data_IF_607324761226
#
_entry.id   IF_607324761226
#
_cell.length_a   1.000
_cell.length_b   1.000
_cell.length_c   1.000
_cell.angle_alpha   90.00
_cell.angle_beta   90.00
_cell.angle_gamma   90.00
#
_symmetry.space_group_name_H-M   'P 1'
#
loop_
_entity.id
_entity.type
_entity.pdbx_description
1 polymer ?
#
# COMPACT_ATOMS: atom_id res chain seq x y z
N UNK A 1 -16.53 0.42 -14.54
CA UNK A 1 -15.68 -0.90 -14.25
C UNK A 1 -14.46 -0.31 -14.96
N UNK A 2 -13.25 -0.27 -13.99
CA UNK A 2 -12.15 -0.07 -14.96
C UNK A 2 -11.79 -1.16 -15.31
N UNK A 3 -10.95 -1.24 -16.83
CA UNK A 3 -10.77 -2.40 -17.45
C UNK A 3 -9.61 -3.34 -16.99
N UNK A 4 -8.81 -3.22 -16.01
CA UNK A 4 -7.72 -3.74 -15.55
C UNK A 4 -8.62 -5.04 -14.55
N UNK A 5 -9.86 -4.78 -13.90
CA UNK A 5 -10.49 -5.22 -13.15
C UNK A 5 -11.29 -6.30 -13.91
N UNK A 6 -11.68 -6.08 -14.99
CA UNK A 6 -12.55 -6.84 -16.50
C UNK A 6 -11.77 -7.94 -16.76
N UNK A 7 -9.93 -7.43 -17.11
CA UNK A 7 -9.06 -8.41 -17.21
C UNK A 7 -8.58 -9.19 -16.37
N UNK A 8 -8.18 -8.88 -14.79
CA UNK A 8 -7.97 -10.04 -13.95
C UNK A 8 -9.40 -11.12 -13.68
N UNK A 9 -10.17 -10.69 -13.76
CA UNK A 9 -11.63 -11.24 -13.67
C UNK A 9 -11.92 -12.29 -14.73
N UNK A 10 -11.62 -11.92 -16.13
CA UNK A 10 -11.58 -13.00 -17.37
C UNK A 10 -10.96 -13.78 -17.88
N UNK A 11 -9.79 -13.62 -17.01
CA UNK A 11 -8.51 -14.79 -16.44
C UNK A 11 -8.50 -15.86 -15.32
N UNK A 12 -9.01 -15.27 -14.85
CA UNK A 12 -9.82 -16.06 -13.50
C UNK A 12 -10.95 -17.29 -14.26
N UNK A 13 -11.91 -16.50 -14.79
CA UNK A 13 -12.62 -17.15 -15.49
C UNK A 13 -12.54 -18.67 -16.57
N UNK A 14 -11.16 -18.26 -17.39
CA UNK A 14 -10.92 -18.79 -18.54
C UNK A 14 -9.95 -20.05 -17.70
N UNK A 15 -9.37 -19.81 -16.74
CA UNK A 15 -8.60 -21.38 -15.78
C UNK A 15 -9.44 -21.84 -15.07
N UNK A 16 -10.57 -21.29 -14.38
CA UNK A 16 -11.80 -22.49 -14.03
C UNK A 16 -12.79 -23.02 -15.01
N UNK A 17 -12.66 -22.53 -16.07
CA UNK A 17 -13.38 -22.97 -17.35
C UNK A 17 -12.94 -23.92 -17.77
N UNK A 18 -11.51 -23.88 -18.50
CA UNK A 18 -10.93 -24.58 -19.34
C UNK A 18 -9.95 -25.76 -18.44
N UNK A 19 -9.15 -25.62 -17.38
CA UNK A 19 -8.72 -26.18 -16.56
C UNK A 19 -9.28 -27.05 -15.35
N UNK A 20 -10.56 -26.56 -15.02
CA UNK A 20 -11.19 -27.05 -14.06
C UNK A 20 -10.64 -27.18 -13.04
N UNK A 21 -9.98 -26.64 -11.98
CA UNK A 21 -9.26 -27.38 -10.96
C UNK A 21 -10.34 -28.16 -10.18
N UNK A 22 -9.67 -28.94 -9.64
CA UNK A 22 -10.86 -29.38 -8.37
C UNK A 22 -11.04 -28.89 -6.81
N UNK A 23 -9.99 -27.42 -6.88
CA UNK A 23 -10.23 -26.89 -5.81
C UNK A 23 -9.28 -25.54 -5.82
N UNK A 24 -9.56 -24.56 -5.58
CA UNK A 24 -8.76 -22.76 -5.47
C UNK A 24 -9.22 -22.67 -4.01
N UNK A 25 -7.99 -21.51 -4.10
CA UNK A 25 -7.77 -21.12 -2.30
C UNK A 25 -8.07 -19.40 -2.96
N UNK A 26 -9.29 -18.86 -2.25
CA UNK A 26 -9.13 -16.96 -1.83
C UNK A 26 -8.55 -17.04 -0.64
N UNK A 27 -7.95 -16.04 -1.07
CA UNK A 27 -6.93 -15.08 0.20
C UNK A 27 -6.94 -13.43 0.09
N UNK A 28 -7.01 -13.11 0.93
CA UNK A 28 -7.13 -11.24 1.21
C UNK A 28 -6.56 -11.15 2.41
N UNK A 29 -5.58 -9.78 2.17
CA UNK A 29 -5.01 -9.56 3.28
C UNK A 29 -5.66 -8.31 3.73
N UNK A 30 -6.04 -8.30 5.39
CA UNK A 30 -6.64 -7.62 6.01
C UNK A 30 -5.67 -6.65 6.07
N UNK A 31 -6.42 -5.10 5.84
CA UNK A 31 -5.41 -3.86 6.51
C UNK A 31 -4.13 -3.78 5.88
N UNK A 32 -3.85 -4.57 4.23
CA UNK A 32 -2.86 -4.37 3.37
C UNK A 32 -1.65 -3.07 3.70
N UNK A 33 -2.33 -1.66 3.47
CA UNK A 33 -1.01 -0.59 3.54
C UNK A 33 -1.33 -1.05 5.13
N UNK A 34 -1.74 -0.99 6.54
CA UNK A 34 -1.22 -0.93 7.55
C UNK A 34 -0.15 -2.04 7.55
N UNK A 35 -0.10 -3.32 7.33
CA UNK A 35 0.70 -4.73 7.82
C UNK A 35 2.15 -4.32 7.05
N UNK A 36 2.12 -3.47 6.29
CA UNK A 36 3.52 -3.37 5.24
C UNK A 36 4.52 -3.31 6.53
N UNK A 37 5.48 -3.88 6.57
CA UNK A 37 6.76 -3.75 7.40
C UNK A 37 7.72 -2.93 6.51
N UNK A 38 8.48 -1.59 7.52
CA UNK A 38 9.19 -0.79 7.22
C UNK A 38 10.47 -1.30 6.72
N UNK A 39 10.92 -2.39 7.60
CA UNK A 39 12.27 -3.04 7.12
C UNK A 39 12.46 -3.48 6.06
N UNK A 40 11.52 -4.63 5.68
CA UNK A 40 11.04 -5.22 4.13
C UNK A 40 10.80 -4.81 3.44
N UNK A 41 9.90 -3.46 3.36
CA UNK A 41 9.62 -2.16 2.12
C UNK A 41 11.02 -1.56 1.84
N UNK A 42 11.71 -1.07 2.53
CA UNK A 42 13.51 -0.59 2.61
C UNK A 42 14.38 -1.34 2.16
N UNK A 43 14.06 -2.57 2.12
CA UNK A 43 15.32 -3.39 2.17
C UNK A 43 14.84 -3.98 0.22
N UNK A 44 13.76 -4.20 -0.16
CA UNK A 44 13.34 -4.20 -1.73
C UNK A 44 13.38 -2.75 -1.92
N UNK A 45 12.90 -1.70 -1.41
CA UNK A 45 13.50 -0.60 -1.85
C UNK A 45 15.14 -0.44 -2.41
N UNK A 46 15.96 -0.83 -1.20
CA UNK A 46 17.22 -0.86 -1.66
C UNK A 46 17.96 -1.54 -2.91
N UNK A 47 17.32 -2.36 -2.71
CA UNK A 47 17.38 -3.90 -4.01
C UNK A 47 17.25 -3.14 -5.65
N UNK A 48 15.95 -2.59 -5.46
CA UNK A 48 15.34 -2.01 -7.40
C UNK A 48 16.17 -1.11 -7.61
N UNK A 49 16.34 -0.29 -6.47
CA UNK A 49 16.82 1.28 -6.69
C UNK A 49 18.43 1.96 -6.65
N UNK A 50 19.06 2.37 -7.15
CA UNK A 50 20.69 2.51 -7.34
C UNK A 50 20.55 4.28 -6.93
N UNK A 51 19.61 5.00 -7.23
CA UNK A 51 19.95 6.60 -6.22
C UNK A 51 19.85 6.67 -4.94
N UNK A 52 21.22 6.90 -4.51
CA UNK A 52 20.80 7.48 -3.46
C UNK A 52 20.30 7.94 -2.33
N UNK A 53 20.01 9.11 -3.22
CA UNK A 53 18.70 10.30 -3.04
C UNK A 53 17.37 9.84 -3.21
N UNK A 54 16.86 9.15 -4.06
CA UNK A 54 15.60 8.55 -4.32
C UNK A 54 15.30 7.88 -2.70
N UNK A 55 16.34 7.01 -2.65
CA UNK A 55 16.29 5.97 -1.63
C UNK A 55 16.21 6.26 -0.27
N UNK A 56 16.62 7.47 0.17
CA UNK A 56 16.68 8.41 1.22
C UNK A 56 15.65 8.57 1.81
N UNK A 57 15.24 9.64 0.12
CA UNK A 57 13.50 10.46 0.37
C UNK A 57 12.78 9.07 0.59
N UNK A 58 12.69 8.20 -0.07
CA UNK A 58 11.78 6.92 0.48
C UNK A 58 11.81 6.12 1.38
N UNK A 59 12.55 6.29 2.51
CA UNK A 59 13.21 5.71 3.74
C UNK A 59 12.54 7.18 4.68
N UNK A 60 12.78 8.22 4.25
CA UNK A 60 11.80 9.56 4.98
C UNK A 60 10.24 9.55 5.08
N UNK A 61 10.08 8.60 3.65
CA UNK A 61 8.54 9.20 3.63
C UNK A 61 8.16 8.12 4.35
N UNK A 62 8.29 6.99 4.29
CA UNK A 62 8.00 5.42 4.84
C UNK A 62 7.97 5.44 6.36
N UNK A 63 9.00 6.16 7.09
CA UNK A 63 9.77 6.19 8.36
C UNK A 63 9.21 7.58 9.19
N UNK A 64 8.11 8.59 8.27
CA UNK A 64 7.45 9.85 9.02
C UNK A 64 6.65 9.33 10.12
N UNK A 65 7.35 10.27 11.32
CA UNK A 65 6.20 9.67 11.96
C UNK A 65 4.55 9.97 12.03
N UNK A 66 4.12 9.40 12.91
CA UNK A 66 2.79 10.14 12.49
C UNK A 66 2.06 11.00 13.95
N UNK A 67 1.45 11.97 13.46
CA UNK A 67 1.15 12.46 14.81
C UNK A 67 -0.72 12.03 15.30
N UNK A 68 -0.60 11.94 16.83
CA UNK A 68 -1.24 11.14 17.26
C UNK A 68 -1.85 11.84 18.58
N UNK A 69 -3.21 12.15 18.85
CA UNK A 69 -3.95 13.11 20.14
C UNK A 69 -2.77 13.02 21.29
N UNK A 70 -2.30 11.38 21.04
CA UNK A 70 -1.36 11.08 22.46
C UNK A 70 0.05 11.15 22.18
N UNK A 71 0.69 12.35 21.30
CA UNK A 71 1.97 12.21 20.93
C UNK A 71 2.28 11.61 19.72
N UNK A 72 3.77 11.99 19.46
CA UNK A 72 4.29 11.45 17.94
C UNK A 72 4.04 9.24 18.01
N UNK A 73 3.97 9.09 17.22
CA UNK A 73 3.99 7.38 16.84
C UNK A 73 5.10 7.17 15.83
N UNK A 74 6.14 6.35 16.04
CA UNK A 74 7.42 6.06 15.28
C UNK A 74 6.94 4.46 14.64
N UNK A 75 5.31 4.04 13.78
CA UNK A 75 5.15 2.53 13.67
C UNK A 75 6.68 2.36 12.96
N UNK A 76 6.84 0.76 13.03
CA UNK A 76 7.52 -0.15 12.38
C UNK A 76 6.59 -1.11 11.37
N UNK A 77 5.86 -0.33 10.82
CA UNK A 77 4.90 -0.52 10.11
C UNK A 77 3.42 0.23 9.60
N UNK A 78 2.73 0.00 8.33
CA UNK A 78 2.19 0.59 7.40
C UNK A 78 2.66 1.91 6.77
N UNK A 79 2.32 2.01 5.58
CA UNK A 79 2.37 3.10 4.85
C UNK A 79 0.99 4.23 4.51
N UNK A 80 1.42 5.13 5.17
CA UNK A 80 0.34 6.77 5.62
C UNK A 80 -0.14 6.96 4.24
N UNK A 81 -1.26 6.69 3.99
CA UNK A 81 -1.71 7.53 2.62
C UNK A 81 -2.35 8.69 2.55
N UNK A 82 -1.24 9.68 1.95
CA UNK A 82 -1.47 10.74 1.76
C UNK A 82 -2.70 10.75 1.44
N UNK A 83 -4.16 10.99 1.84
CA UNK A 83 -5.02 11.93 1.30
C UNK A 83 -4.76 13.62 1.56
N UNK A 84 -4.74 14.17 -0.06
CA UNK A 84 -5.22 15.17 0.13
C UNK A 84 -6.23 15.87 0.89
N UNK A 85 -6.22 16.18 2.07
CA UNK A 85 -7.19 16.79 3.15
C UNK A 85 -6.85 17.78 2.67
N UNK A 86 -7.53 18.40 1.64
CA UNK A 86 -7.80 20.25 1.70
C UNK A 86 -8.81 20.53 3.29
N UNK A 87 -8.36 21.16 3.90
CA UNK A 87 -8.92 21.37 4.67
C UNK A 87 -9.78 22.75 4.54
N UNK A 88 -10.92 22.62 4.25
CA UNK A 88 -11.61 24.10 3.79
C UNK A 88 -11.52 24.41 5.22
N UNK A 89 -10.79 25.60 5.33
CA UNK A 89 -10.93 26.41 6.46
C UNK A 89 -12.39 26.92 6.53
N UNK A 90 -13.53 26.46 6.98
CA UNK A 90 -14.39 27.36 7.66
C UNK A 90 -14.03 28.64 8.89
N UNK A 91 -13.64 29.08 7.98
CA UNK A 91 -13.31 30.58 8.71
C UNK A 91 -14.86 31.39 8.45
N UNK A 92 -15.88 31.39 9.54
CA UNK A 92 -16.99 32.21 9.77
C UNK A 92 -16.47 34.01 9.61
N UNK A 93 -17.40 34.51 8.97
CA UNK A 93 -17.30 36.30 9.01
C UNK A 93 -18.67 36.13 8.60
#
# INVERSE_FOLDING_TARGET
MLSGVKNATQKIREVLQKENPKYFIRADVKSFYKSISHGKLISDIKKYYDDPKLIVMLQNIIKNPIDSPYGYKNPDHGIALFRHTVSADTNGG
#
